data_IF_828019527591
#
_entry.id   IF_828019527591
#
_cell.length_a   1.000
_cell.length_b   1.000
_cell.length_c   1.000
_cell.angle_alpha   90.00
_cell.angle_beta   90.00
_cell.angle_gamma   90.00
#
_symmetry.space_group_name_H-M   'P 1'
#
loop_
_entity.id
_entity.type
_entity.pdbx_description
1 polymer ?
#
# COMPACT_ATOMS: atom_id res chain seq x y z
N UNK A 1 0.61 0.29 -3.85
CA UNK A 1 2.03 0.82 -5.22
C UNK A 1 1.22 1.08 -6.46
N UNK A 2 2.04 1.75 -7.43
CA UNK A 2 2.01 2.10 -8.35
C UNK A 2 3.05 2.56 -9.60
N UNK A 3 3.16 3.44 -10.69
CA UNK A 3 4.13 3.76 -11.37
C UNK A 3 4.95 5.01 -10.69
N UNK A 4 6.13 5.09 -10.45
CA UNK A 4 6.97 6.18 -9.76
C UNK A 4 7.72 6.11 -10.41
N UNK A 5 7.29 7.04 -11.55
CA UNK A 5 7.95 7.95 -12.40
C UNK A 5 9.51 7.38 -13.21
N UNK A 6 10.50 8.32 -13.04
CA UNK A 6 12.03 7.93 -13.00
C UNK A 6 12.46 6.44 -12.70
N UNK A 7 11.26 6.22 -11.30
CA UNK A 7 11.71 4.39 -10.84
C UNK A 7 11.30 3.78 -11.13
N UNK A 8 10.49 3.75 -11.83
CA UNK A 8 9.39 2.88 -12.38
C UNK A 8 8.95 2.20 -11.73
N UNK A 9 8.38 0.58 -11.10
CA UNK A 9 7.97 0.07 -10.45
C UNK A 9 8.98 -0.36 -8.93
N UNK A 10 10.05 -0.30 -8.96
CA UNK A 10 10.79 -0.27 -8.14
C UNK A 10 10.41 0.33 -6.41
N UNK A 11 10.31 1.48 -6.90
CA UNK A 11 9.60 2.21 -5.54
C UNK A 11 8.19 2.14 -5.09
N UNK A 12 7.54 1.67 -3.95
CA UNK A 12 6.51 1.06 -3.40
C UNK A 12 6.19 1.96 -2.26
N UNK A 13 4.95 2.76 -2.70
CA UNK A 13 4.59 3.91 -1.37
C UNK A 13 3.45 3.66 -0.80
N UNK A 14 2.71 2.40 -1.65
CA UNK A 14 1.03 2.29 -1.46
C UNK A 14 1.11 1.29 -0.06
N UNK A 15 0.01 2.06 0.81
CA UNK A 15 -0.33 0.66 1.80
C UNK A 15 -0.69 -0.72 1.62
N UNK A 16 -1.12 -0.84 0.39
CA UNK A 16 -1.41 -2.19 -0.29
C UNK A 16 -0.88 -2.36 -1.36
N UNK A 17 0.16 -3.82 -1.60
CA UNK A 17 0.75 -4.41 -2.22
C UNK A 17 0.20 -4.40 -3.18
N UNK A 18 0.69 -4.50 -4.93
CA UNK A 18 0.09 -4.72 -5.71
C UNK A 18 1.03 -5.61 -6.87
N UNK A 19 0.60 -6.80 -7.10
CA UNK A 19 1.05 -7.49 -7.73
C UNK A 19 1.10 -7.21 -8.94
N UNK A 20 2.16 -6.68 -9.78
CA UNK A 20 1.78 -6.19 -11.40
C UNK A 20 1.61 -7.28 -12.18
N UNK A 21 1.92 -8.27 -12.07
CA UNK A 21 1.69 -9.48 -13.27
C UNK A 21 0.12 -10.09 -13.24
N UNK A 22 -0.36 -10.21 -11.58
CA UNK A 22 -1.91 -10.81 -11.59
C UNK A 22 -2.66 -9.55 -11.56
N UNK A 23 -1.92 -7.88 -10.75
CA UNK A 23 -3.30 -7.39 -10.46
C UNK A 23 -3.78 -8.03 -8.89
N UNK A 24 -3.19 -8.84 -8.44
CA UNK A 24 -3.86 -8.99 -6.60
C UNK A 24 -3.19 -8.17 -6.23
N UNK A 25 -4.22 -7.60 -5.11
CA UNK A 25 -3.45 -6.94 -4.00
C UNK A 25 -4.05 -7.28 -2.95
N UNK A 26 -2.92 -7.09 -1.96
CA UNK A 26 -2.74 -7.75 -0.43
C UNK A 26 -2.69 -6.18 0.32
N UNK A 27 -3.35 -6.08 1.09
CA UNK A 27 -2.98 -5.02 2.29
C UNK A 27 -1.44 -5.19 3.06
N UNK A 28 -1.09 -4.64 3.32
CA UNK A 28 0.10 -4.48 4.29
C UNK A 28 -0.20 -3.75 5.56
N UNK A 29 0.97 -4.13 6.63
CA UNK A 29 0.85 -3.90 7.94
C UNK A 29 -0.01 -2.60 8.39
N UNK A 30 0.55 -1.37 7.29
CA UNK A 30 0.79 -0.19 7.16
C UNK A 30 -0.74 -0.04 7.08
N UNK A 31 -1.29 -0.87 5.89
CA UNK A 31 -2.91 -0.65 5.92
C UNK A 31 -4.00 -0.79 6.78
N UNK A 32 -3.34 -2.12 7.66
CA UNK A 32 -4.10 -2.51 9.00
C UNK A 32 -3.91 -1.38 9.96
N UNK A 33 -2.71 -1.08 9.95
CA UNK A 33 -2.55 -0.07 11.03
C UNK A 33 -3.23 1.15 10.88
N UNK A 34 -3.18 1.75 9.75
CA UNK A 34 -4.01 3.19 9.13
C UNK A 34 -5.67 2.63 9.38
N UNK A 35 -6.06 1.62 8.98
CA UNK A 35 -7.61 1.00 9.65
C UNK A 35 -7.64 1.23 11.36
N UNK A 36 -7.29 0.97 12.03
CA UNK A 36 -7.31 0.68 13.26
C UNK A 36 -7.25 2.57 14.07
N UNK A 37 -5.99 3.28 13.20
CA UNK A 37 -5.92 4.70 13.33
C UNK A 37 -7.75 5.47 13.49
N UNK A 38 -7.60 4.85 11.95
CA UNK A 38 -9.27 5.19 11.53
C UNK A 38 -10.36 5.10 12.76
N UNK A 39 -10.43 4.29 12.94
CA UNK A 39 -11.50 3.61 13.85
C UNK A 39 -11.68 3.84 15.08
N UNK A 40 -10.31 4.24 15.87
CA UNK A 40 -10.16 4.84 17.17
C UNK A 40 -9.86 6.29 17.20
N UNK A 41 -9.80 6.58 15.88
CA UNK A 41 -9.79 8.28 16.07
C UNK A 41 -8.25 9.00 16.74
N UNK A 42 -7.47 8.08 17.12
CA UNK A 42 -6.41 8.18 17.57
C UNK A 42 -4.96 7.73 16.80
N UNK A 43 -3.98 8.12 17.57
CA UNK A 43 -2.19 7.80 17.35
C UNK A 43 -1.72 7.48 18.19
#
# INVERSE_FOLDING_TARGET
DNFEWAWGYEKRFGIVRVDYDTQERTPKDSALAYARIIADRAV
#
